data_IF_163430868604
#
_entry.id   IF_163430868604
#
_cell.length_a   1.000
_cell.length_b   1.000
_cell.length_c   1.000
_cell.angle_alpha   90.00
_cell.angle_beta   90.00
_cell.angle_gamma   90.00
#
_symmetry.space_group_name_H-M   'P 1'
#
loop_
_entity.id
_entity.type
_entity.pdbx_description
1 polymer ?
#
# COMPACT_ATOMS: atom_id res chain seq x y z
N UNK A 1 -52.70 3.82 -16.76
CA UNK A 1 -53.25 5.13 -16.32
C UNK A 1 -51.99 5.75 -16.20
N UNK A 2 -51.19 6.85 -16.46
CA UNK A 2 -51.26 8.54 -16.55
C UNK A 2 -50.07 8.62 -15.46
N UNK A 3 -49.00 8.85 -16.19
CA UNK A 3 -48.28 10.09 -16.05
C UNK A 3 -47.94 10.69 -14.68
N UNK A 4 -46.55 11.21 -14.86
CA UNK A 4 -46.01 12.53 -14.08
C UNK A 4 -44.73 12.38 -14.52
N UNK A 5 -44.04 12.99 -15.62
CA UNK A 5 -42.76 14.02 -15.94
C UNK A 5 -42.88 14.84 -15.10
N UNK A 6 -41.66 14.93 -14.13
CA UNK A 6 -41.28 16.34 -13.49
C UNK A 6 -39.87 16.84 -13.86
N UNK A 7 -39.77 17.34 -14.88
CA UNK A 7 -38.22 18.16 -15.38
C UNK A 7 -37.95 19.17 -14.43
N UNK A 8 -36.95 19.23 -13.60
CA UNK A 8 -36.58 20.58 -13.43
C UNK A 8 -35.71 21.26 -13.89
N UNK A 9 -35.83 22.26 -14.13
CA UNK A 9 -34.96 23.06 -15.00
C UNK A 9 -33.68 23.34 -13.90
N UNK A 10 -32.37 23.83 -14.44
CA UNK A 10 -30.98 24.64 -14.08
C UNK A 10 -31.51 25.86 -14.13
N UNK A 11 -30.61 27.24 -13.35
CA UNK A 11 -30.63 28.56 -13.54
C UNK A 11 -28.86 28.34 -13.45
N UNK A 12 -28.89 29.59 -14.92
CA UNK A 12 -27.85 30.07 -15.13
C UNK A 12 -27.52 30.96 -14.27
N UNK A 13 -26.56 31.19 -13.38
CA UNK A 13 -25.88 32.51 -12.82
C UNK A 13 -24.71 32.90 -13.51
N UNK A 14 -25.09 34.45 -14.05
CA UNK A 14 -24.10 35.30 -14.65
C UNK A 14 -22.93 35.79 -13.77
N UNK A 15 -21.80 36.27 -14.68
CA UNK A 15 -20.70 36.67 -14.33
C UNK A 15 -20.78 38.36 -14.35
N UNK A 16 -19.78 38.88 -13.30
CA UNK A 16 -19.70 40.15 -13.82
C UNK A 16 -18.19 40.03 -14.02
N UNK A 17 -17.61 40.73 -15.05
CA UNK A 17 -16.29 41.64 -14.95
C UNK A 17 -15.92 42.58 -14.81
N UNK A 18 -15.07 43.17 -13.88
CA UNK A 18 -14.25 44.74 -14.23
C UNK A 18 -13.41 44.72 -12.98
N UNK A 19 -11.84 45.36 -12.81
CA UNK A 19 -10.88 45.93 -14.14
C UNK A 19 -10.14 46.36 -13.31
N UNK A 20 -9.03 46.36 -13.97
CA UNK A 20 -7.83 47.11 -14.38
C UNK A 20 -7.09 47.65 -12.94
N UNK A 21 -6.16 47.53 -12.20
CA UNK A 21 -5.49 49.01 -12.25
C UNK A 21 -3.63 47.85 -12.22
N UNK A 22 -2.72 48.98 -13.14
CA UNK A 22 -1.21 48.80 -13.18
C UNK A 22 -0.75 49.42 -12.24
N UNK A 23 0.55 49.62 -11.46
CA UNK A 23 1.56 50.14 -11.09
C UNK A 23 2.84 49.55 -10.62
N UNK A 24 3.86 49.23 -11.25
CA UNK A 24 5.27 49.57 -11.46
C UNK A 24 5.91 49.45 -10.19
N UNK A 25 7.33 48.81 -10.67
CA UNK A 25 8.53 48.27 -10.67
C UNK A 25 9.54 49.78 -10.05
N UNK A 26 10.41 49.61 -9.75
CA UNK A 26 11.35 48.95 -9.76
C UNK A 26 13.01 48.56 -8.86
N UNK A 27 13.57 47.60 -9.35
CA UNK A 27 15.10 47.72 -9.36
C UNK A 27 15.80 47.10 -8.21
N UNK A 28 16.55 46.05 -8.35
CA UNK A 28 18.37 45.84 -8.07
C UNK A 28 18.65 45.19 -6.82
N UNK A 29 18.97 44.76 -6.25
CA UNK A 29 20.51 44.60 -6.75
C UNK A 29 21.32 42.82 -6.21
N UNK A 30 22.14 42.55 -7.21
CA UNK A 30 22.75 41.60 -7.49
C UNK A 30 23.52 41.48 -6.30
N UNK A 31 23.89 40.14 -5.62
CA UNK A 31 24.49 39.51 -4.87
C UNK A 31 24.61 38.11 -5.11
N UNK A 32 26.17 37.91 -5.87
CA UNK A 32 26.20 36.42 -5.98
C UNK A 32 26.62 35.98 -4.83
N UNK A 33 26.22 34.83 -4.25
CA UNK A 33 26.34 34.00 -3.23
C UNK A 33 26.84 32.68 -3.84
N UNK A 34 27.96 32.05 -4.32
CA UNK A 34 28.40 30.65 -4.55
C UNK A 34 28.53 29.84 -3.35
N UNK A 35 27.20 29.12 -3.63
CA UNK A 35 26.98 28.06 -2.18
C UNK A 35 26.97 26.46 -3.41
N UNK A 36 28.31 26.42 -3.25
CA UNK A 36 28.39 24.79 -3.62
C UNK A 36 27.73 24.02 -2.63
N UNK A 37 26.69 23.38 -3.02
CA UNK A 37 26.37 22.13 -2.23
C UNK A 37 26.10 21.00 -3.37
N UNK A 38 27.37 20.57 -2.72
CA UNK A 38 27.55 19.16 -2.92
C UNK A 38 26.35 18.13 -2.67
N UNK A 39 25.76 17.45 -3.85
CA UNK A 39 24.78 16.59 -3.50
C UNK A 39 24.88 15.77 -3.19
N UNK A 40 24.06 15.56 -1.68
CA UNK A 40 23.80 14.52 -1.07
C UNK A 40 22.54 13.64 -1.45
N UNK A 41 22.51 13.05 -1.83
CA UNK A 41 21.48 12.04 -2.19
C UNK A 41 20.56 11.62 -0.97
N UNK A 42 19.94 12.29 -0.36
CA UNK A 42 18.65 11.13 0.24
C UNK A 42 17.95 10.95 -0.54
N UNK A 43 18.32 9.56 -0.11
CA UNK A 43 17.16 8.36 -0.73
C UNK A 43 16.23 8.59 0.34
N UNK A 44 15.69 8.92 0.62
CA UNK A 44 14.65 9.21 1.52
C UNK A 44 13.42 8.37 0.92
N UNK A 45 13.61 6.79 0.86
CA UNK A 45 12.74 6.22 0.72
C UNK A 45 11.09 6.37 1.63
N UNK A 46 10.31 7.07 0.68
CA UNK A 46 9.46 7.38 1.30
C UNK A 46 8.37 5.81 1.42
N UNK A 47 8.05 6.25 2.05
CA UNK A 47 6.80 4.74 2.57
C UNK A 47 5.63 4.97 1.81
N UNK A 48 5.48 4.52 0.83
CA UNK A 48 4.24 4.21 0.51
C UNK A 48 3.09 4.04 0.67
N UNK A 49 2.47 5.16 1.63
CA UNK A 49 1.35 4.07 2.64
C UNK A 49 0.09 5.08 1.46
N UNK A 50 -0.40 3.12 1.33
CA UNK A 50 -1.70 3.46 0.34
C UNK A 50 -2.92 3.26 0.99
N UNK A 51 -3.89 3.92 0.56
CA UNK A 51 -4.94 4.96 1.93
C UNK A 51 -6.15 4.44 1.12
N UNK A 52 -7.26 3.88 1.44
CA UNK A 52 -8.82 4.23 0.28
C UNK A 52 -9.67 3.90 1.38
N UNK A 53 -10.71 4.53 1.98
CA UNK A 53 -12.08 4.84 2.80
C UNK A 53 -11.55 3.90 3.46
N UNK A 54 -10.49 4.72 4.36
CA UNK A 54 -10.07 4.40 5.38
C UNK A 54 -9.03 3.42 5.60
N UNK A 55 -9.20 2.18 4.68
CA UNK A 55 -8.43 1.22 4.54
C UNK A 55 -7.00 1.58 4.12
N UNK A 56 -5.52 1.36 5.52
CA UNK A 56 -4.44 1.81 4.97
C UNK A 56 -3.22 0.49 4.81
N UNK A 57 -2.42 0.79 4.00
CA UNK A 57 -1.61 -0.57 4.11
C UNK A 57 -0.42 0.34 4.46
N UNK A 58 0.34 -0.59 5.64
CA UNK A 58 0.85 0.14 6.21
C UNK A 58 2.82 -0.60 5.87
N UNK A 59 2.68 -1.88 6.01
CA UNK A 59 3.71 -2.77 4.96
C UNK A 59 3.41 -3.90 3.88
N UNK A 60 4.50 -3.88 3.11
CA UNK A 60 4.38 -5.16 2.51
C UNK A 60 5.67 -5.49 1.85
N UNK A 61 5.61 -6.88 1.95
CA UNK A 61 7.45 -7.78 2.11
C UNK A 61 6.76 -8.91 2.13
N UNK A 62 7.91 -9.68 1.45
CA UNK A 62 8.13 -10.71 0.65
C UNK A 62 9.50 -11.60 1.40
N UNK A 63 9.75 -12.97 1.67
CA UNK A 63 11.18 -14.04 1.90
C UNK A 63 11.58 -14.01 0.04
N UNK A 64 12.83 -13.82 0.61
CA UNK A 64 13.66 -14.15 -0.63
C UNK A 64 13.46 -15.68 -1.37
N UNK A 65 13.49 -15.97 -1.89
CA UNK A 65 13.51 -17.84 -2.50
C UNK A 65 14.74 -18.03 -3.27
N UNK A 66 15.35 -19.18 -2.55
CA UNK A 66 16.53 -19.90 -2.52
C UNK A 66 16.77 -20.52 -3.96
N UNK A 67 16.95 -20.82 -4.89
CA UNK A 67 17.60 -21.55 -6.16
C UNK A 67 16.12 -21.10 -7.34
N UNK A 68 15.77 -22.39 -7.42
CA UNK A 68 14.50 -22.39 -8.69
C UNK A 68 13.12 -22.74 -7.89
N UNK A 69 12.96 -22.36 -6.45
CA UNK A 69 11.46 -22.03 -5.40
C UNK A 69 10.48 -21.87 -6.45
N UNK A 70 9.40 -22.76 -6.45
CA UNK A 70 8.51 -22.24 -7.44
C UNK A 70 7.35 -22.09 -6.63
N UNK A 71 7.47 -21.53 -5.37
CA UNK A 71 6.64 -21.11 -4.64
C UNK A 71 7.34 -20.13 -3.48
N UNK A 72 6.64 -19.21 -2.98
CA UNK A 72 6.96 -17.87 -2.52
C UNK A 72 5.74 -17.63 -1.20
N UNK A 73 6.20 -16.74 -0.09
CA UNK A 73 5.44 -16.30 0.72
C UNK A 73 5.38 -14.69 0.97
N UNK A 74 4.78 -13.76 0.82
CA UNK A 74 4.21 -12.14 1.34
C UNK A 74 3.43 -12.17 2.36
N UNK A 75 3.64 -11.18 3.16
CA UNK A 75 3.09 -10.12 4.17
C UNK A 75 3.03 -9.28 4.26
N UNK A 76 1.55 -8.97 4.42
CA UNK A 76 1.01 -7.58 4.15
C UNK A 76 0.43 -6.96 5.47
N UNK A 77 0.74 -5.72 6.32
CA UNK A 77 -0.04 -5.12 7.05
C UNK A 77 -1.08 -4.11 6.82
N UNK A 78 -2.14 -4.54 7.52
CA UNK A 78 -3.32 -3.51 7.02
C UNK A 78 -4.37 -2.70 8.43
N UNK A 79 -4.35 -1.73 8.16
CA UNK A 79 -4.92 -0.97 9.10
C UNK A 79 -6.46 -0.28 8.63
N UNK A 80 -7.69 -0.71 9.41
CA UNK A 80 -8.96 -0.05 9.12
C UNK A 80 -8.87 1.23 9.91
N UNK A 81 -9.10 2.34 9.47
CA UNK A 81 -9.08 3.34 10.53
C UNK A 81 -10.65 4.38 10.06
N UNK A 82 -11.38 3.37 9.35
CA UNK A 82 -12.52 3.77 8.70
C UNK A 82 -13.82 3.56 9.75
N UNK A 83 -14.97 3.74 9.55
CA UNK A 83 -16.05 3.33 10.43
C UNK A 83 -16.95 1.96 10.10
N UNK A 84 -16.44 1.50 9.03
CA UNK A 84 -17.02 0.54 8.46
C UNK A 84 -16.08 -0.39 8.42
N UNK A 85 -16.73 -1.63 8.80
CA UNK A 85 -15.77 -2.80 8.66
C UNK A 85 -15.70 -3.29 6.63
N UNK A 86 -14.61 -4.03 6.77
CA UNK A 86 -14.63 -4.45 5.52
C UNK A 86 -13.76 -6.04 5.17
N UNK A 87 -13.40 -5.95 4.20
CA UNK A 87 -12.44 -7.75 4.42
C UNK A 87 -11.49 -7.68 3.20
N UNK A 88 -9.98 -8.25 3.22
CA UNK A 88 -9.43 -8.29 2.56
C UNK A 88 -10.09 -9.98 1.56
N UNK A 89 -10.28 -9.57 0.22
CA UNK A 89 -10.61 -11.07 -0.35
C UNK A 89 -10.07 -11.61 -1.23
N UNK A 90 -9.34 -10.98 -1.94
CA UNK A 90 -7.86 -11.15 -2.46
C UNK A 90 -6.61 -10.41 -2.70
N UNK A 91 -5.74 -11.63 -3.51
CA UNK A 91 -4.46 -10.45 -3.47
C UNK A 91 -3.96 -10.94 -5.12
N UNK A 92 -3.95 -9.91 -5.91
CA UNK A 92 -3.37 -9.95 -7.05
C UNK A 92 -1.52 -9.88 -7.97
N UNK A 93 -1.61 -10.11 -8.81
CA UNK A 93 -0.21 -9.24 -8.92
C UNK A 93 0.33 -10.64 -10.34
N UNK A 94 1.78 -9.80 -10.73
CA UNK A 94 2.52 -11.10 -11.84
C UNK A 94 3.20 -11.74 -11.11
N UNK A 95 3.69 -11.96 -10.24
CA UNK A 95 5.18 -12.46 -9.83
C UNK A 95 4.72 -13.28 -9.40
N UNK A 96 3.37 -14.04 -9.63
CA UNK A 96 3.18 -15.76 -9.57
C UNK A 96 2.24 -16.23 -10.22
N UNK A 97 1.62 -17.08 -10.89
CA UNK A 97 0.64 -17.93 -11.63
C UNK A 97 -0.81 -17.37 -10.58
N UNK A 98 -0.73 -17.64 -9.17
CA UNK A 98 -1.56 -17.91 -8.37
C UNK A 98 -1.02 -17.25 -6.77
N UNK A 99 -1.93 -16.76 -6.65
CA UNK A 99 -1.84 -15.69 -5.12
C UNK A 99 -3.38 -16.56 -4.83
N UNK A 100 -3.28 -16.60 -2.97
CA UNK A 100 -3.68 -16.97 -2.04
C UNK A 100 -3.69 -16.47 -0.74
N UNK A 101 -5.00 -16.10 -0.33
CA UNK A 101 -4.37 -15.99 1.30
C UNK A 101 -4.87 -17.07 1.67
N UNK A 102 -3.77 -17.19 2.77
CA UNK A 102 -3.45 -18.46 3.65
C UNK A 102 -3.44 -18.25 5.20
N UNK A 103 -3.52 -19.21 6.04
CA UNK A 103 -3.40 -19.75 7.72
C UNK A 103 -3.00 -20.34 8.03
N UNK A 104 -1.73 -20.42 9.18
CA UNK A 104 -1.32 -21.96 10.25
C UNK A 104 -2.40 -21.58 11.12
N UNK A 105 -3.33 -23.58 10.97
CA UNK A 105 -3.61 -23.95 11.77
C UNK A 105 -2.73 -24.83 12.71
N UNK A 106 -2.92 -25.01 13.92
CA UNK A 106 -2.19 -25.81 14.95
C UNK A 106 -3.30 -26.97 15.40
N UNK A 107 -3.29 -28.26 15.01
CA UNK A 107 -4.61 -29.05 15.41
C UNK A 107 -3.90 -30.56 16.16
N UNK A 108 -3.85 -30.49 17.41
CA UNK A 108 -2.61 -31.71 17.87
C UNK A 108 -1.15 -31.27 18.10
N UNK A 109 -0.59 -30.36 18.07
CA UNK A 109 0.72 -30.37 17.59
C UNK A 109 1.19 -29.74 15.86
N UNK A 110 0.59 -30.09 15.34
CA UNK A 110 0.47 -30.57 13.26
C UNK A 110 -0.01 -29.28 13.04
N UNK A 111 1.07 -28.33 12.76
CA UNK A 111 1.14 -27.43 12.08
C UNK A 111 1.12 -27.16 10.59
N UNK A 112 -0.56 -27.07 10.42
CA UNK A 112 -0.98 -27.24 8.68
C UNK A 112 -1.52 -25.81 8.16
N UNK A 113 -1.29 -25.63 6.73
CA UNK A 113 -1.80 -24.55 6.09
C UNK A 113 -3.15 -24.58 6.13
N UNK A 114 -4.00 -23.46 5.63
CA UNK A 114 -4.90 -23.54 5.16
C UNK A 114 -5.26 -22.83 4.44
N UNK A 115 -6.10 -22.20 3.45
CA UNK A 115 -6.49 -21.26 1.99
C UNK A 115 -7.55 -20.58 3.53
N UNK A 116 -8.00 -19.46 3.39
CA UNK A 116 -9.13 -18.54 3.47
C UNK A 116 -9.61 -17.77 2.90
N UNK A 117 -10.82 -17.55 2.23
CA UNK A 117 -11.46 -16.71 1.41
C UNK A 117 -11.39 -15.38 1.44
N UNK A 118 -11.34 -15.24 2.85
CA UNK A 118 -11.15 -13.68 3.20
C UNK A 118 -10.71 -13.37 4.62
N UNK A 119 -10.06 -12.10 4.80
CA UNK A 119 -10.07 -11.85 5.90
C UNK A 119 -10.33 -10.68 6.98
N UNK A 120 -11.04 -10.65 7.83
CA UNK A 120 -11.94 -9.77 8.59
C UNK A 120 -10.90 -8.42 8.77
N UNK A 121 -12.28 -7.10 8.33
CA UNK A 121 -10.82 -6.03 8.90
C UNK A 121 -11.98 -5.07 9.48
N UNK A 122 -12.69 -5.30 11.18
CA UNK A 122 -13.37 -4.34 11.49
C UNK A 122 -12.73 -2.97 11.50
N UNK A 123 -13.56 -2.34 12.36
CA UNK A 123 -13.61 -0.52 12.23
C UNK A 123 -12.19 -0.79 13.48
N UNK A 124 -11.25 0.30 13.17
CA UNK A 124 -10.57 0.63 14.12
C UNK A 124 -9.56 -0.26 14.19
N UNK A 125 -9.49 -1.49 13.65
CA UNK A 125 -8.67 -2.61 13.76
C UNK A 125 -7.26 -2.98 12.83
N UNK A 126 -6.01 -3.77 12.91
CA UNK A 126 -5.06 -3.84 12.47
C UNK A 126 -5.14 -5.28 12.59
N UNK A 127 -4.80 -5.65 10.97
CA UNK A 127 -4.27 -7.25 10.67
C UNK A 127 -2.75 -6.98 10.28
N UNK A 128 -2.00 -7.50 10.80
CA UNK A 128 -0.55 -7.97 10.04
C UNK A 128 -0.39 -9.43 10.26
N UNK A 129 -0.16 -9.66 8.89
CA UNK A 129 0.35 -10.98 8.34
C UNK A 129 2.06 -10.92 8.56
N UNK A 130 1.99 -12.47 9.20
CA UNK A 130 3.09 -12.73 9.21
C UNK A 130 3.86 -14.14 9.73
N UNK A 131 4.84 -14.74 9.28
CA UNK A 131 5.37 -15.89 9.32
C UNK A 131 4.73 -16.82 10.46
N UNK A 132 3.77 -18.34 10.82
CA UNK A 132 3.51 -18.69 11.47
C UNK A 132 1.66 -18.37 11.49
N UNK A 133 1.43 -17.01 11.22
CA UNK A 133 0.23 -16.81 10.85
C UNK A 133 -0.45 -16.81 9.26
N UNK A 134 -0.91 -15.30 8.97
CA UNK A 134 -1.74 -14.94 7.96
C UNK A 134 -0.54 -14.89 7.03
N UNK A 135 -0.77 -15.25 5.20
CA UNK A 135 0.30 -14.58 4.81
C UNK A 135 -0.44 -15.02 3.19
N UNK A 136 -0.07 -14.09 2.24
CA UNK A 136 -0.09 -14.76 0.74
C UNK A 136 1.07 -15.28 0.44
N UNK A 137 0.21 -16.84 -0.21
CA UNK A 137 0.86 -17.87 -0.58
C UNK A 137 1.31 -17.02 -2.13
N UNK A 138 2.36 -17.52 -2.46
CA UNK A 138 2.66 -17.18 -4.41
C UNK A 138 3.20 -18.44 -4.76
N UNK A 139 2.29 -18.74 -5.66
CA UNK A 139 2.35 -20.23 -5.97
C UNK A 139 2.44 -20.18 -7.45
N UNK A 140 3.74 -20.67 -8.36
CA UNK A 140 4.08 -20.35 -9.64
C UNK A 140 5.06 -18.98 -9.64
N UNK A 141 5.93 -18.86 -9.04
CA UNK A 141 6.76 -17.95 -9.16
C UNK A 141 7.67 -18.23 -10.36
N UNK A 142 7.25 -16.72 -11.44
CA UNK A 142 8.04 -16.65 -12.38
C UNK A 142 9.50 -16.19 -13.08
N UNK A 143 9.78 -15.55 -11.54
CA UNK A 143 10.95 -15.51 -11.41
C UNK A 143 11.63 -15.58 -9.76
N UNK A 144 13.01 -16.20 -9.23
CA UNK A 144 13.49 -16.20 -8.14
C UNK A 144 13.21 -14.87 -7.35
N UNK A 145 12.20 -14.61 -5.99
CA UNK A 145 12.44 -13.24 -5.23
C UNK A 145 13.76 -12.97 -4.77
N UNK A 146 14.57 -11.89 -5.02
CA UNK A 146 16.06 -11.58 -4.68
C UNK A 146 15.60 -10.61 -3.60
N UNK A 147 16.82 -10.89 -2.47
CA UNK A 147 16.28 -9.67 -1.28
C UNK A 147 17.08 -8.21 -2.14
N UNK A 148 15.93 -7.03 -1.34
CA UNK A 148 16.10 -5.43 -1.89
C UNK A 148 15.45 -5.51 -3.28
N UNK A 149 14.83 -6.62 -3.94
CA UNK A 149 13.79 -6.24 -5.49
C UNK A 149 12.52 -5.41 -4.72
N UNK A 150 11.72 -4.93 -5.33
CA UNK A 150 10.10 -4.63 -5.06
C UNK A 150 9.88 -5.48 -5.67
N UNK A 151 8.07 -5.75 -6.53
CA UNK A 151 7.49 -5.85 -6.74
C UNK A 151 6.01 -5.87 -6.55
N UNK A 152 4.98 -5.49 -7.75
CA UNK A 152 3.51 -5.15 -7.61
C UNK A 152 2.62 -5.69 -6.76
N UNK A 153 1.89 -5.70 -5.87
CA UNK A 153 0.62 -6.50 -5.37
C UNK A 153 -0.66 -5.82 -5.32
N UNK A 154 -1.74 -6.28 -5.83
CA UNK A 154 -2.92 -5.31 -5.82
C UNK A 154 -3.87 -6.11 -4.80
N UNK A 155 -3.99 -5.39 -3.78
CA UNK A 155 -5.08 -5.72 -2.29
C UNK A 155 -6.25 -5.85 -2.99
N UNK A 156 -7.26 -6.43 -3.10
CA UNK A 156 -8.65 -6.34 -3.49
C UNK A 156 -9.81 -6.67 -1.99
N UNK A 157 -10.09 -5.70 -1.98
CA UNK A 157 -11.04 -5.39 -0.42
C UNK A 157 -12.84 -5.40 -0.89
N UNK A 158 -13.27 -5.86 0.23
CA UNK A 158 -15.15 -6.13 -0.34
C UNK A 158 -15.96 -4.80 -0.53
N UNK A 159 -14.98 -3.72 0.35
CA UNK A 159 -15.41 -2.40 0.44
C UNK A 159 -15.00 -1.56 -0.28
N UNK A 160 -13.87 -1.43 -0.13
CA UNK A 160 -12.89 -0.70 -0.18
C UNK A 160 -12.29 -0.53 -2.04
N UNK A 161 -12.82 -1.18 -2.92
CA UNK A 161 -11.76 -1.53 -3.82
C UNK A 161 -10.75 -2.91 -3.84
N UNK A 162 -9.75 -1.78 -4.94
CA UNK A 162 -8.51 -2.42 -5.30
C UNK A 162 -7.66 -1.49 -4.70
N UNK A 163 -6.35 -1.71 -3.90
CA UNK A 163 -5.47 -0.78 -3.65
C UNK A 163 -4.02 -1.51 -3.82
N UNK A 164 -3.08 -0.81 -4.77
CA UNK A 164 -2.10 -1.09 -5.01
C UNK A 164 -1.02 -0.98 -4.21
N UNK A 165 -0.25 -1.38 -4.26
CA UNK A 165 1.64 -1.56 -2.89
C UNK A 165 2.28 -1.89 -3.73
N UNK A 166 3.76 -1.78 -3.32
CA UNK A 166 4.97 -2.52 -3.24
C UNK A 166 5.67 -3.37 -2.63
N UNK A 167 5.54 -4.34 -2.93
CA UNK A 167 6.45 -5.66 -1.82
C UNK A 167 6.97 -5.47 -2.12
N UNK A 168 8.38 -5.39 -0.54
CA UNK A 168 9.67 -5.17 -0.08
C UNK A 168 10.32 -7.28 -0.51
N UNK A 169 11.30 -7.36 -1.21
CA UNK A 169 11.78 -8.54 -1.10
C UNK A 169 12.75 -8.48 0.67
N UNK A 170 12.77 -9.03 1.91
CA UNK A 170 13.47 -9.35 2.39
C UNK A 170 14.44 -10.59 2.62
N UNK A 171 15.21 -10.78 3.43
CA UNK A 171 16.30 -11.81 3.29
C UNK A 171 15.09 -13.09 3.37
N UNK A 172 15.49 -14.37 3.26
CA UNK A 172 15.23 -15.35 3.33
C UNK A 172 14.78 -15.92 4.96
N UNK A 173 15.45 -15.77 6.01
CA UNK A 173 14.78 -15.95 7.79
C UNK A 173 14.42 -14.48 8.14
N UNK A 174 13.92 -13.58 7.04
CA UNK A 174 12.89 -12.64 7.83
C UNK A 174 11.51 -13.04 8.54
N UNK A 175 11.28 -12.56 9.68
CA UNK A 175 10.51 -12.64 10.42
C UNK A 175 9.66 -11.27 10.35
N UNK A 176 9.80 -10.33 9.92
CA UNK A 176 8.89 -9.21 9.99
C UNK A 176 9.56 -7.99 8.49
N UNK A 177 9.33 -6.82 7.50
CA UNK A 177 8.98 -5.92 7.17
C UNK A 177 10.48 -5.30 7.25
N UNK A 178 11.06 -4.03 6.72
CA UNK A 178 11.82 -3.25 7.43
C UNK A 178 10.61 -2.52 8.56
N UNK A 179 11.23 -2.45 9.51
CA UNK A 179 10.83 -1.56 10.12
C UNK A 179 11.68 -0.45 10.66
N UNK A 180 11.43 1.12 10.47
CA UNK A 180 11.93 2.11 10.73
C UNK A 180 12.37 1.96 11.87
N UNK A 181 13.60 1.16 12.32
CA UNK A 181 14.60 1.77 13.87
C UNK A 181 14.62 3.11 13.90
N UNK A 182 13.82 3.48 14.73
CA UNK A 182 14.25 5.45 15.02
C UNK A 182 15.38 4.77 15.68
N UNK A 183 15.95 5.69 15.11
CA UNK A 183 17.74 6.28 15.82
C UNK A 183 17.24 6.70 17.24
N UNK A 184 17.31 5.50 17.91
CA UNK A 184 17.46 5.55 19.62
C UNK A 184 18.83 6.13 19.90
N UNK A 185 19.27 7.41 19.27
CA UNK A 185 20.07 8.17 20.19
C UNK A 185 20.05 7.72 21.69
N UNK A 186 21.34 6.65 22.43
CA UNK A 186 21.46 6.39 23.55
C UNK A 186 22.24 7.74 23.86
N UNK A 187 22.00 8.02 24.91
CA UNK A 187 22.54 8.86 25.97
C UNK A 187 23.95 8.35 26.50
#
# INVERSE_FOLDING_TARGET
MKNALKKFIKPIFAIPTAGVLAASIPNAANTHSHNSNLGAHDKSHKKDTHTKAGVTVTSAWARATAGKASNGAAYISVANAGSKADRLIAVKGDVAKRMEIHTHLNRNGIMRMKKVDFIELPPDSRIQMKPGGYHVMLMGLQKPLKKGKLFPLILVFEQSGELKVSAEVMSVGAMHGAENHGVHKGH
#
